data_IF_976259161974
#
_entry.id   IF_976259161974
#
_cell.length_a   1.000
_cell.length_b   1.000
_cell.length_c   1.000
_cell.angle_alpha   90.00
_cell.angle_beta   90.00
_cell.angle_gamma   90.00
#
_symmetry.space_group_name_H-M   'P 1'
#
loop_
_entity.id
_entity.type
_entity.pdbx_description
1 polymer ?
#
# COMPACT_ATOMS: atom_id res chain seq x y z
N UNK A 1 -34.72 0.17 7.03
CA UNK A 1 -36.10 -0.80 5.86
C UNK A 1 -35.29 -0.75 4.40
N UNK A 2 -36.15 -0.88 3.06
CA UNK A 2 -35.28 -1.09 2.15
C UNK A 2 -35.82 0.77 1.63
N UNK A 3 -36.68 1.03 2.07
CA UNK A 3 -37.06 2.54 1.84
C UNK A 3 -36.03 3.37 2.56
N UNK A 4 -35.45 3.32 3.55
CA UNK A 4 -34.40 3.62 3.87
C UNK A 4 -33.04 3.68 3.11
N UNK A 5 -32.45 2.59 2.53
CA UNK A 5 -31.64 2.16 1.85
C UNK A 5 -31.88 2.96 0.56
N UNK A 6 -32.71 2.81 -0.09
CA UNK A 6 -33.56 3.90 -1.51
C UNK A 6 -32.75 5.68 -1.57
N UNK A 7 -33.28 6.02 -0.13
CA UNK A 7 -33.09 7.17 0.24
C UNK A 7 -31.83 7.77 0.32
N UNK A 8 -30.64 6.70 0.93
CA UNK A 8 -29.60 6.46 1.10
C UNK A 8 -29.04 6.77 -0.63
N UNK A 9 -29.09 5.77 -1.02
CA UNK A 9 -29.08 5.93 -2.65
C UNK A 9 -28.99 6.86 -3.21
N UNK A 10 -29.86 8.13 -2.92
CA UNK A 10 -30.42 9.27 -3.75
C UNK A 10 -29.34 10.38 -3.03
N UNK A 11 -28.85 10.21 -2.03
CA UNK A 11 -27.87 11.18 -1.36
C UNK A 11 -26.54 11.13 -0.91
N UNK A 12 -26.09 9.92 -1.54
CA UNK A 12 -24.41 9.49 -1.99
C UNK A 12 -24.50 9.31 -3.09
N UNK A 13 -23.67 9.96 -3.84
CA UNK A 13 -23.25 9.98 -4.94
C UNK A 13 -22.15 9.29 -5.09
N UNK A 14 -21.90 8.24 -5.06
CA UNK A 14 -20.67 7.10 -5.66
C UNK A 14 -19.95 7.85 -6.93
N UNK A 15 -18.95 8.98 -6.94
CA UNK A 15 -18.30 9.48 -8.45
C UNK A 15 -17.83 7.96 -9.16
N UNK A 16 -18.57 7.56 -10.86
CA UNK A 16 -17.83 6.56 -11.26
C UNK A 16 -16.48 7.23 -11.07
N UNK A 17 -15.78 6.36 -10.57
CA UNK A 17 -13.84 5.96 -10.60
C UNK A 17 -14.14 5.17 -11.69
N UNK A 18 -13.36 5.15 -12.48
CA UNK A 18 -12.61 3.68 -13.33
C UNK A 18 -12.03 2.97 -12.80
N UNK A 19 -13.21 1.96 -12.14
CA UNK A 19 -12.69 0.66 -11.58
C UNK A 19 -11.65 -0.28 -12.63
N UNK A 20 -11.02 -0.67 -12.58
CA UNK A 20 -10.26 -1.73 -13.24
C UNK A 20 -11.36 -2.42 -13.57
N UNK A 21 -11.93 -2.65 -15.19
CA UNK A 21 -12.58 -3.92 -15.45
C UNK A 21 -12.16 -5.73 -15.09
N UNK A 22 -11.68 -5.69 -14.29
CA UNK A 22 -12.10 -7.64 -13.75
C UNK A 22 -13.14 -7.62 -12.80
N UNK A 23 -13.99 -7.81 -13.90
CA UNK A 23 -15.33 -9.04 -13.16
C UNK A 23 -15.45 -9.95 -12.00
N UNK A 24 -13.85 -10.33 -12.16
CA UNK A 24 -13.75 -11.64 -11.44
C UNK A 24 -13.03 -11.16 -10.00
N UNK A 25 -12.82 -10.08 -10.09
CA UNK A 25 -12.36 -9.33 -8.25
C UNK A 25 -12.64 -10.60 -7.69
N UNK A 26 -13.66 -10.54 -7.26
CA UNK A 26 -14.58 -11.33 -6.58
C UNK A 26 -14.33 -12.55 -5.87
N UNK A 27 -14.08 -13.56 -7.48
CA UNK A 27 -13.76 -14.87 -7.69
C UNK A 27 -12.34 -14.45 -7.46
N UNK A 28 -11.06 -14.00 -7.76
CA UNK A 28 -9.90 -13.59 -7.10
C UNK A 28 -9.39 -13.69 -5.58
N UNK A 29 -10.80 -12.64 -4.84
CA UNK A 29 -10.42 -12.74 -3.57
C UNK A 29 -11.48 -13.71 -2.78
N UNK A 30 -12.19 -14.76 -3.17
CA UNK A 30 -12.64 -15.74 -2.87
C UNK A 30 -11.56 -17.40 -3.27
N UNK A 31 -11.02 -17.07 -3.71
CA UNK A 31 -9.86 -17.89 -4.45
C UNK A 31 -8.75 -18.22 -3.35
N UNK A 32 -8.19 -16.26 -2.90
CA UNK A 32 -7.74 -16.07 -2.19
C UNK A 32 -7.48 -16.70 -0.41
N UNK A 33 -8.78 -16.40 -0.51
CA UNK A 33 -9.65 -16.64 1.00
C UNK A 33 -9.44 -18.56 1.49
N UNK A 34 -9.69 -19.21 0.06
CA UNK A 34 -9.83 -20.42 0.08
C UNK A 34 -8.88 -21.29 0.15
N UNK A 35 -7.21 -20.68 -0.18
CA UNK A 35 -5.76 -20.85 -0.27
C UNK A 35 -5.44 -20.56 1.16
N UNK A 36 -5.72 -19.39 1.70
CA UNK A 36 -5.66 -19.42 2.93
C UNK A 36 -6.46 -20.22 4.13
N UNK A 37 -7.32 -20.06 4.06
CA UNK A 37 -8.36 -21.03 5.23
C UNK A 37 -7.84 -22.88 4.14
N UNK A 38 -7.22 -23.03 3.26
CA UNK A 38 -7.05 -24.30 2.81
C UNK A 38 -5.56 -24.75 3.28
N UNK A 39 -4.81 -23.38 4.37
CA UNK A 39 -3.41 -23.86 4.43
C UNK A 39 -2.68 -24.56 3.08
N UNK A 40 -2.99 -23.78 1.48
CA UNK A 40 -2.26 -23.69 0.51
C UNK A 40 -1.67 -22.92 -0.12
N UNK A 41 -0.74 -22.89 -0.97
CA UNK A 41 -0.57 -22.12 -2.16
C UNK A 41 -1.41 -21.35 -3.30
N UNK A 42 -1.08 -20.90 -3.35
CA UNK A 42 -2.01 -19.89 -5.13
C UNK A 42 -1.03 -19.67 -5.95
N UNK A 43 -2.03 -20.15 -7.25
CA UNK A 43 -1.03 -19.64 -8.47
C UNK A 43 -2.16 -18.68 -9.18
N UNK A 44 -1.15 -18.03 -10.18
CA UNK A 44 -1.78 -16.59 -10.62
C UNK A 44 -1.24 -16.18 -12.14
N UNK A 45 -1.43 -15.83 -13.07
CA UNK A 45 -0.80 -15.02 -14.07
C UNK A 45 -1.23 -13.33 -13.80
N UNK A 46 -0.21 -12.68 -13.97
CA UNK A 46 -0.20 -11.42 -13.43
C UNK A 46 0.17 -10.08 -14.33
N UNK A 47 -0.96 -8.99 -14.62
CA UNK A 47 -0.46 -8.39 -16.04
C UNK A 47 -0.21 -6.53 -15.42
N UNK A 48 0.30 -5.90 -16.37
CA UNK A 48 0.45 -4.89 -16.17
C UNK A 48 -0.06 -4.29 -17.76
N UNK A 49 -0.71 -3.00 -17.50
CA UNK A 49 -0.90 -1.88 -18.65
C UNK A 49 0.27 -1.67 -19.24
N UNK A 50 0.09 -1.75 -20.85
CA UNK A 50 1.17 -1.18 -21.60
C UNK A 50 0.75 0.55 -21.87
N UNK A 51 0.96 1.44 -22.48
CA UNK A 51 0.80 2.91 -23.11
C UNK A 51 -0.70 2.24 -24.18
N UNK A 52 -0.75 1.86 -24.89
CA UNK A 52 -1.76 1.61 -25.85
C UNK A 52 -3.22 0.54 -24.93
N UNK A 53 -3.41 0.73 -23.61
CA UNK A 53 -4.27 0.07 -22.39
C UNK A 53 -4.43 -1.09 -22.94
N UNK A 54 -3.66 -2.09 -23.03
CA UNK A 54 -3.74 -3.37 -23.46
C UNK A 54 -3.09 -4.08 -22.04
N UNK A 55 -3.64 -5.07 -21.90
CA UNK A 55 -3.21 -6.04 -20.81
C UNK A 55 -2.16 -6.70 -21.05
N UNK A 56 -0.64 -6.52 -20.54
CA UNK A 56 0.78 -7.35 -20.93
C UNK A 56 1.18 -8.15 -19.69
N UNK A 57 1.14 -9.48 -19.99
CA UNK A 57 1.98 -10.49 -18.76
C UNK A 57 2.89 -10.12 -18.42
N UNK A 58 3.19 -10.14 -16.87
CA UNK A 58 4.32 -10.04 -16.32
C UNK A 58 4.95 -11.48 -16.63
N UNK A 59 5.92 -11.94 -16.68
CA UNK A 59 6.92 -12.98 -16.70
C UNK A 59 6.46 -13.54 -17.77
N UNK A 60 6.60 -12.76 -19.06
CA UNK A 60 6.25 -13.72 -20.53
C UNK A 60 5.27 -14.45 -20.15
N UNK A 61 3.96 -14.23 -19.04
CA UNK A 61 2.73 -14.67 -18.91
C UNK A 61 2.97 -16.18 -17.75
N UNK A 62 4.21 -16.60 -17.61
CA UNK A 62 4.41 -17.31 -16.56
C UNK A 62 3.90 -16.97 -15.11
N UNK A 63 3.20 -18.06 -14.51
CA UNK A 63 2.34 -18.07 -13.49
C UNK A 63 3.64 -17.59 -12.53
N UNK A 64 2.88 -17.25 -11.25
CA UNK A 64 3.37 -16.55 -9.87
C UNK A 64 2.52 -17.84 -8.75
N UNK A 65 3.51 -18.93 -8.14
CA UNK A 65 3.11 -19.54 -6.96
C UNK A 65 3.38 -19.16 -5.76
N UNK A 66 2.83 -18.38 -4.63
CA UNK A 66 2.73 -17.69 -3.66
C UNK A 66 2.25 -18.22 -2.76
N UNK A 67 2.55 -18.38 -1.23
CA UNK A 67 1.74 -18.61 0.03
C UNK A 67 1.20 -17.03 0.46
N UNK A 68 -0.11 -17.24 -0.06
CA UNK A 68 -1.17 -16.16 0.17
C UNK A 68 -0.80 -16.04 2.32
N UNK A 69 -0.93 -14.82 2.34
CA UNK A 69 -0.62 -14.38 3.77
C UNK A 69 -2.10 -13.60 4.44
N UNK A 70 -2.18 -12.37 3.64
CA UNK A 70 -3.66 -11.73 4.19
C UNK A 70 -3.84 -11.08 2.43
N UNK A 71 -4.98 -10.64 2.92
CA UNK A 71 -5.80 -9.39 1.92
C UNK A 71 -5.91 -7.96 2.87
N UNK A 72 -5.42 -7.38 2.53
CA UNK A 72 -5.48 -5.85 3.25
C UNK A 72 -5.76 -4.90 1.59
N UNK A 73 -6.73 -3.74 2.42
CA UNK A 73 -7.24 -2.96 1.41
C UNK A 73 -6.85 -1.41 1.40
N UNK A 74 -6.38 -0.85 0.26
CA UNK A 74 -5.59 0.33 0.49
C UNK A 74 -5.41 0.97 -0.93
N UNK A 75 -5.99 2.02 -0.64
CA UNK A 75 -5.81 2.96 -1.87
C UNK A 75 -7.03 2.73 -2.85
N UNK A 76 -8.62 2.39 -2.61
CA UNK A 76 -8.82 1.63 -2.99
C UNK A 76 -9.06 0.44 -3.61
N UNK A 77 -7.62 -0.07 -3.44
CA UNK A 77 -7.96 -1.36 -4.26
C UNK A 77 -7.29 -2.73 -3.24
N UNK A 78 -7.89 -3.98 -3.41
CA UNK A 78 -7.65 -5.09 -2.78
C UNK A 78 -6.26 -5.65 -3.06
N UNK A 79 -5.13 -6.14 -1.79
CA UNK A 79 -4.27 -6.20 -1.94
C UNK A 79 -3.97 -7.56 -1.33
N UNK A 80 -3.45 -8.40 -2.12
CA UNK A 80 -3.01 -9.95 -1.41
C UNK A 80 -1.57 -9.52 -1.11
N UNK A 81 -1.07 -9.93 0.12
CA UNK A 81 0.40 -10.13 0.72
C UNK A 81 0.69 -11.30 1.16
N UNK A 82 1.65 -11.44 0.46
CA UNK A 82 2.14 -13.42 0.15
C UNK A 82 3.50 -13.44 0.22
N UNK A 83 4.16 -14.55 0.48
CA UNK A 83 5.58 -14.94 0.90
C UNK A 83 5.59 -15.31 -0.88
N UNK A 84 6.49 -14.87 -1.30
CA UNK A 84 7.46 -15.64 -2.45
C UNK A 84 8.47 -16.57 -2.05
N UNK A 85 8.48 -17.51 -2.21
CA UNK A 85 9.39 -18.80 -2.25
C UNK A 85 10.87 -18.29 -2.99
N UNK A 86 10.27 -18.26 -3.97
CA UNK A 86 11.43 -18.38 -5.12
C UNK A 86 12.06 -17.05 -4.99
N UNK A 87 11.97 -15.81 -4.80
CA UNK A 87 12.76 -14.74 -4.06
C UNK A 87 13.01 -14.69 -2.79
N UNK A 88 12.34 -15.39 -1.99
CA UNK A 88 12.29 -15.63 -0.41
C UNK A 88 11.86 -13.65 0.61
N UNK A 89 10.76 -13.26 -0.30
CA UNK A 89 10.66 -11.66 0.45
C UNK A 89 9.02 -12.03 0.49
N UNK A 90 8.29 -11.19 1.08
CA UNK A 90 6.93 -10.59 1.25
C UNK A 90 6.50 -10.03 0.07
N UNK A 91 5.75 -10.21 -0.95
CA UNK A 91 5.30 -8.95 -2.31
C UNK A 91 4.22 -8.89 -2.00
N UNK A 92 3.59 -8.08 -2.99
CA UNK A 92 2.15 -7.21 -2.67
C UNK A 92 1.76 -7.67 -4.61
N UNK A 93 0.25 -7.76 -4.35
CA UNK A 93 -0.24 -7.95 -5.66
C UNK A 93 -1.45 -7.77 -5.76
N UNK A 94 -1.53 -6.39 -6.76
CA UNK A 94 -2.93 -5.94 -6.82
C UNK A 94 -3.83 -7.26 -7.16
N UNK A 95 -5.20 -7.30 -5.96
CA UNK A 95 -6.10 -8.52 -6.74
C UNK A 95 -6.64 -8.41 -8.56
N UNK A 96 -6.92 -7.33 -8.24
CA UNK A 96 -7.44 -6.75 -9.89
C UNK A 96 -7.22 -7.19 -10.98
N UNK A 97 -5.72 -6.90 -10.53
CA UNK A 97 -4.65 -7.57 -11.81
C UNK A 97 -3.96 -9.18 -12.09
N UNK A 98 -4.83 -9.54 -10.91
CA UNK A 98 -4.66 -11.28 -11.36
C UNK A 98 -5.67 -12.08 -11.78
N UNK A 99 -5.29 -12.72 -12.93
CA UNK A 99 -5.76 -13.76 -13.97
C UNK A 99 -5.21 -14.76 -13.61
N UNK A 100 -6.14 -16.09 -14.16
CA UNK A 100 -6.47 -17.68 -13.75
C UNK A 100 -6.08 -18.05 -12.73
N UNK A 101 -6.07 -17.36 -11.58
CA UNK A 101 -6.43 -17.74 -10.06
C UNK A 101 -6.68 -18.83 -9.86
N UNK A 102 -6.08 -19.90 -8.89
CA UNK A 102 -6.60 -21.21 -8.50
C UNK A 102 -5.40 -21.54 -7.80
N UNK A 103 -6.11 -22.27 -7.00
CA UNK A 103 -5.22 -23.61 -5.39
C UNK A 103 -4.21 -24.19 -6.09
N UNK A 104 -3.15 -24.58 -5.53
CA UNK A 104 -2.58 -25.64 -5.77
C UNK A 104 -2.60 -26.35 -4.75
N UNK A 105 -1.79 -27.60 -4.72
CA UNK A 105 -1.68 -28.80 -3.45
C UNK A 105 -1.22 -29.05 -2.93
N UNK A 106 0.08 -27.19 -2.81
CA UNK A 106 1.34 -27.21 -1.74
C UNK A 106 1.09 -26.41 -0.70
N UNK A 107 1.46 -27.19 0.43
CA UNK A 107 1.10 -26.10 1.84
C UNK A 107 1.86 -24.81 1.94
N UNK A 108 1.37 -23.50 2.54
CA UNK A 108 1.90 -22.38 2.42
C UNK A 108 3.25 -22.67 3.20
N UNK A 109 3.77 -21.76 3.01
CA UNK A 109 5.49 -21.31 3.36
C UNK A 109 5.51 -20.03 3.56
N UNK A 110 6.73 -19.51 5.04
CA UNK A 110 7.06 -17.99 5.28
C UNK A 110 6.27 -17.79 6.29
N UNK A 111 5.22 -18.75 6.95
CA UNK A 111 4.75 -18.75 7.96
C UNK A 111 5.34 -17.99 9.35
N UNK A 112 6.85 -18.30 9.29
CA UNK A 112 7.36 -17.55 10.56
C UNK A 112 7.37 -16.44 10.40
N UNK A 113 8.06 -15.87 9.20
CA UNK A 113 8.24 -14.63 8.90
C UNK A 113 6.90 -13.68 8.99
N UNK A 114 5.74 -14.00 8.67
CA UNK A 114 4.62 -13.90 9.32
C UNK A 114 3.90 -13.79 10.48
N UNK A 115 4.25 -14.43 11.57
CA UNK A 115 3.88 -14.17 12.75
C UNK A 115 4.77 -13.32 13.34
N UNK A 116 5.71 -12.44 12.72
CA UNK A 116 6.27 -11.42 13.24
C UNK A 116 5.68 -10.50 12.75
N UNK A 117 5.14 -10.36 11.64
CA UNK A 117 4.43 -9.59 10.36
C UNK A 117 2.91 -9.09 11.55
N UNK A 118 3.11 -7.63 11.83
CA UNK A 118 2.20 -6.70 12.29
C UNK A 118 1.63 -6.26 10.73
N UNK A 119 0.74 -6.60 10.75
CA UNK A 119 -0.06 -5.88 9.08
C UNK A 119 -0.39 -4.30 9.24
N UNK A 120 -0.78 -4.42 10.64
CA UNK A 120 -1.49 -3.22 11.33
C UNK A 120 -0.23 -1.72 10.82
N UNK A 121 0.54 -2.05 11.44
CA UNK A 121 2.02 -1.50 11.61
C UNK A 121 2.73 -1.43 10.13
N UNK A 122 2.32 -2.75 9.38
CA UNK A 122 2.95 -2.37 8.13
C UNK A 122 1.94 -1.48 7.02
N UNK A 123 0.56 -1.36 7.06
CA UNK A 123 -0.49 -0.45 6.09
C UNK A 123 0.49 0.34 6.83
N UNK A 124 0.47 0.76 8.21
CA UNK A 124 0.67 2.28 8.63
C UNK A 124 1.92 2.86 7.77
N UNK A 125 3.03 1.89 7.61
CA UNK A 125 4.49 2.50 7.14
C UNK A 125 4.30 2.33 5.16
N UNK A 126 3.51 1.39 4.65
CA UNK A 126 3.62 1.60 3.47
C UNK A 126 2.82 2.90 2.78
N UNK A 127 3.32 3.16 2.01
CA UNK A 127 2.45 4.08 0.67
C UNK A 127 2.25 3.66 -0.48
N UNK A 128 0.68 3.10 -0.51
CA UNK A 128 0.00 2.80 -1.64
C UNK A 128 0.69 1.12 -2.08
N UNK A 129 1.54 0.34 -0.75
CA UNK A 129 1.66 -1.01 -0.62
C UNK A 129 3.19 -1.30 -1.47
N UNK A 130 3.28 0.50 -1.75
CA UNK A 130 4.95 0.22 -2.30
C UNK A 130 6.09 -0.08 -1.42
N UNK A 131 7.14 -1.48 -1.59
CA UNK A 131 7.98 -1.53 -0.21
C UNK A 131 9.42 -0.95 -1.09
N UNK A 132 9.71 -0.10 0.56
CA UNK A 132 10.82 0.47 0.72
C UNK A 132 11.69 0.03 2.08
N UNK A 133 13.09 0.77 1.68
CA UNK A 133 13.87 0.60 3.16
C UNK A 133 13.22 1.35 4.21
N UNK A 134 13.09 0.45 4.92
CA UNK A 134 12.10 0.71 6.71
C UNK A 134 12.81 1.55 7.59
N UNK A 135 12.78 3.00 7.59
CA UNK A 135 13.29 4.00 8.61
C UNK A 135 12.50 4.83 9.59
N UNK A 136 13.28 5.41 10.30
CA UNK A 136 12.90 5.97 11.57
C UNK A 136 12.91 7.48 11.31
N UNK A 137 12.00 8.16 10.77
CA UNK A 137 12.06 9.42 10.47
C UNK A 137 11.08 10.51 11.64
N UNK A 138 11.36 11.78 11.62
CA UNK A 138 11.05 12.70 12.67
C UNK A 138 11.09 13.90 11.84
N UNK A 139 9.48 14.12 11.82
CA UNK A 139 9.05 15.38 10.97
C UNK A 139 8.88 16.55 12.15
N UNK A 140 8.88 17.39 11.60
CA UNK A 140 8.75 19.02 12.17
C UNK A 140 7.21 19.50 11.26
N UNK A 141 6.31 19.68 12.01
CA UNK A 141 4.54 19.97 11.72
C UNK A 141 4.20 20.91 12.38
N UNK A 142 3.65 21.75 11.48
CA UNK A 142 2.41 23.27 11.94
C UNK A 142 1.59 22.32 12.65
N UNK A 143 0.99 22.71 13.86
CA UNK A 143 0.03 22.09 14.85
C UNK A 143 -1.21 21.84 13.78
N UNK A 144 -1.38 22.24 12.53
CA UNK A 144 -2.86 22.04 12.00
C UNK A 144 -2.53 20.42 11.33
N UNK A 145 -1.60 20.15 10.86
CA UNK A 145 -1.38 18.54 10.46
C UNK A 145 -1.46 17.73 11.21
N UNK A 146 -1.89 17.89 12.44
CA UNK A 146 -2.25 16.74 13.63
C UNK A 146 -2.84 15.76 12.69
N UNK A 147 -4.21 16.24 12.38
CA UNK A 147 -4.92 15.50 11.93
C UNK A 147 -4.66 15.06 10.71
N UNK A 148 -3.83 15.23 9.84
CA UNK A 148 -3.06 14.49 8.92
C UNK A 148 -2.40 13.19 9.47
N UNK A 149 -1.46 13.26 10.20
CA UNK A 149 -0.22 12.76 10.87
C UNK A 149 -1.22 11.47 11.47
N UNK A 150 -2.33 12.03 12.45
CA UNK A 150 -3.53 10.65 13.42
C UNK A 150 -4.03 10.21 11.81
N UNK A 151 -4.53 10.39 10.86
CA UNK A 151 -5.09 10.04 9.75
C UNK A 151 -4.44 9.20 9.29
N UNK A 152 -3.43 9.39 8.86
CA UNK A 152 -2.07 8.18 8.21
C UNK A 152 -1.81 7.26 9.09
N UNK A 153 -1.05 7.89 10.53
CA UNK A 153 -0.18 6.75 11.27
C UNK A 153 -0.80 6.41 12.28
N UNK A 154 -2.34 6.60 12.72
CA UNK A 154 -3.28 5.99 13.82
C UNK A 154 -2.70 6.83 14.84
N UNK A 155 -3.68 6.95 16.11
CA UNK A 155 -3.62 8.25 17.23
C UNK A 155 -2.17 7.50 18.23
N UNK A 156 -1.57 6.54 18.17
CA UNK A 156 -0.65 6.07 19.16
C UNK A 156 0.50 6.34 18.60
N UNK A 157 0.46 7.56 17.08
CA UNK A 157 1.76 8.16 16.83
C UNK A 157 2.62 9.10 17.41
N UNK A 158 3.96 9.18 17.81
CA UNK A 158 4.76 9.27 18.62
C UNK A 158 4.54 10.71 18.59
N UNK A 159 4.17 12.06 18.89
CA UNK A 159 4.35 13.41 19.13
C UNK A 159 4.50 13.77 19.90
N UNK A 160 5.34 14.95 19.70
CA UNK A 160 5.77 16.06 20.60
C UNK A 160 5.88 17.00 20.68
N UNK A 161 5.21 18.53 21.30
CA UNK A 161 5.35 20.02 21.34
C UNK A 161 6.85 20.11 20.61
N UNK A 162 6.93 20.40 19.78
CA UNK A 162 7.95 21.65 19.58
C UNK A 162 8.20 22.45 20.44
N UNK A 163 7.45 23.83 19.70
CA UNK A 163 7.13 25.25 20.44
C UNK A 163 5.63 25.02 19.96
N UNK A 164 5.03 26.72 20.17
CA UNK A 164 3.96 26.82 20.24
C UNK A 164 3.40 27.06 18.87
N UNK A 165 3.62 26.73 17.59
CA UNK A 165 3.22 26.88 16.64
C UNK A 165 3.55 25.23 15.46
N UNK A 166 4.29 24.06 15.93
CA UNK A 166 4.86 23.37 15.89
C UNK A 166 4.79 22.11 16.89
N UNK A 167 4.59 21.06 16.56
CA UNK A 167 5.20 19.46 17.02
C UNK A 167 5.72 18.68 16.06
N UNK A 168 6.70 17.71 16.91
CA UNK A 168 7.29 16.55 16.29
C UNK A 168 6.41 15.48 16.23
N UNK A 169 6.85 14.92 15.02
CA UNK A 169 5.94 13.49 14.97
C UNK A 169 7.32 12.49 14.41
N UNK A 170 7.39 11.35 15.30
CA UNK A 170 8.26 10.17 15.04
C UNK A 170 7.81 9.17 14.27
N UNK A 171 8.14 8.62 13.54
CA UNK A 171 7.29 7.66 11.97
C UNK A 171 8.38 6.43 11.86
N UNK A 172 7.57 5.48 12.01
CA UNK A 172 8.28 4.11 11.49
C UNK A 172 7.95 4.35 9.88
N UNK A 173 8.65 4.67 8.98
CA UNK A 173 8.10 4.68 7.24
C UNK A 173 8.91 3.56 6.33
N UNK A 174 8.11 2.93 5.38
CA UNK A 174 8.82 2.45 3.94
C UNK A 174 9.20 3.70 3.34
N UNK A 175 10.52 3.86 3.07
CA UNK A 175 10.95 4.83 2.24
C UNK A 175 11.15 4.71 0.76
N UNK A 176 10.03 5.47 -0.04
CA UNK A 176 9.41 5.11 -1.06
C UNK A 176 9.46 6.15 -2.26
N UNK A 177 8.85 6.41 -3.08
CA UNK A 177 8.53 7.62 -4.12
C UNK A 177 7.37 8.16 -3.70
N UNK A 178 6.17 6.94 -3.08
CA UNK A 178 5.36 7.33 -2.93
C UNK A 178 5.16 8.37 -1.13
N UNK A 179 5.69 7.48 -0.64
CA UNK A 179 6.40 8.58 0.60
C UNK A 179 6.74 9.80 0.26
N UNK A 180 7.75 10.21 -0.41
CA UNK A 180 8.49 11.21 -0.85
C UNK A 180 7.05 12.04 -1.70
N UNK A 181 6.10 11.85 -2.70
CA UNK A 181 4.94 12.14 -2.83
C UNK A 181 3.95 12.86 -2.22
N UNK A 182 3.86 11.63 -0.91
CA UNK A 182 3.00 11.99 -0.05
C UNK A 182 3.31 13.23 1.10
N UNK A 183 4.70 13.37 1.43
CA UNK A 183 5.76 14.60 1.78
C UNK A 183 5.25 16.03 1.13
N UNK A 184 5.85 15.48 -0.10
CA UNK A 184 5.44 16.88 -1.42
C UNK A 184 4.08 17.53 -1.27
N UNK A 185 2.99 17.10 -0.72
CA UNK A 185 1.49 17.11 -0.89
C UNK A 185 1.18 17.97 0.29
N UNK A 186 1.77 17.79 1.38
CA UNK A 186 1.69 18.57 2.67
C UNK A 186 2.62 19.76 2.53
N UNK A 187 3.36 20.25 1.57
CA UNK A 187 3.94 21.08 1.31
C UNK A 187 4.76 22.15 2.48
N UNK A 188 5.05 23.05 2.33
CA UNK A 188 5.65 23.60 3.23
C UNK A 188 5.65 23.64 4.94
N UNK A 189 4.00 22.83 4.90
CA UNK A 189 3.85 22.62 6.25
C UNK A 189 4.53 21.80 7.37
N UNK A 190 5.27 20.75 6.82
CA UNK A 190 6.35 19.49 6.73
C UNK A 190 7.53 19.60 6.51
N UNK A 191 8.43 19.55 7.32
CA UNK A 191 9.77 19.57 7.29
C UNK A 191 10.59 17.89 7.80
N UNK A 192 11.01 17.18 7.51
CA UNK A 192 11.91 16.27 7.73
C UNK A 192 12.88 17.02 8.61
N UNK A 193 13.16 16.47 9.61
CA UNK A 193 14.22 16.78 10.78
C UNK A 193 15.29 15.95 11.23
N UNK A 194 15.01 14.42 10.83
CA UNK A 194 15.74 13.46 11.16
C UNK A 194 15.94 12.29 10.39
N UNK A 195 16.29 11.22 9.92
CA UNK A 195 17.77 11.54 10.09
C UNK A 195 18.51 12.57 9.20
N UNK A 196 19.11 13.07 9.20
CA UNK A 196 20.01 14.19 8.43
C UNK A 196 20.00 13.32 6.71
N UNK A 197 21.01 12.29 6.28
CA UNK A 197 20.66 10.76 5.34
C UNK A 197 18.95 11.36 4.84
N UNK A 198 17.89 11.67 5.12
CA UNK A 198 16.51 11.58 4.89
C UNK A 198 16.25 12.55 4.35
N UNK A 199 16.69 13.69 4.97
CA UNK A 199 16.27 14.84 4.46
C UNK A 199 17.28 15.31 3.24
N UNK A 200 18.42 14.71 2.85
CA UNK A 200 19.79 14.82 2.04
C UNK A 200 18.72 14.05 0.64
N UNK A 201 18.33 12.72 1.15
CA UNK A 201 17.34 11.72 0.27
C UNK A 201 16.38 12.90 -0.47
N UNK A 202 15.66 13.57 0.33
CA UNK A 202 14.13 13.52 0.02
C UNK A 202 15.10 15.53 -0.72
N UNK A 203 15.43 15.89 -0.39
CA UNK A 203 16.20 17.05 -1.21
C UNK A 203 16.79 16.59 -2.64
N UNK A 204 17.14 15.81 -3.02
CA UNK A 204 17.57 15.06 -4.31
C UNK A 204 16.94 14.80 -4.98
N UNK A 205 15.35 13.70 -4.22
CA UNK A 205 14.18 14.03 -4.97
C UNK A 205 13.19 15.30 -5.35
N UNK A 206 13.42 16.07 -4.78
CA UNK A 206 12.64 17.35 -5.20
C UNK A 206 13.71 17.74 -6.31
N UNK A 207 15.53 17.96 -6.23
CA UNK A 207 15.97 18.40 -7.56
C UNK A 207 15.73 17.99 -8.69
N UNK A 208 15.65 16.57 -8.67
CA UNK A 208 15.40 16.00 -9.84
C UNK A 208 13.77 15.70 -10.27
N UNK A 209 12.61 16.35 -9.68
CA UNK A 209 11.92 16.86 -10.20
C UNK A 209 11.72 17.93 -10.35
N UNK A 210 12.57 18.74 -10.18
CA UNK A 210 12.79 20.41 -10.46
C UNK A 210 13.36 20.69 -11.83
N UNK A 211 14.32 19.74 -11.98
CA UNK A 211 15.33 19.67 -12.97
C UNK A 211 14.18 19.28 -14.31
N UNK A 212 12.74 18.64 -14.07
CA UNK A 212 12.38 18.03 -15.34
C UNK A 212 11.32 19.59 -15.67
N UNK A 213 11.31 20.28 -14.81
CA UNK A 213 10.51 21.52 -15.37
C UNK A 213 11.25 22.99 -15.44
N UNK A 214 12.73 22.45 -15.52
CA UNK A 214 13.34 23.82 -15.82
C UNK A 214 14.01 23.44 -16.97
#
# INVERSE_FOLDING_TARGET
SVYEAKQLQRQVVVTNRNKTINENIYYNIDMIYNGISGDVKIRFQYFSWNIEKEMELRRDGAFYEVSPLVLSWDDENYYLIAYDEEDKIIKHFRVDKMLKISLTRKKREGLKQFETFDIASYSKKTFGMFAGEEEMVTLLCENDMIGVVIDRFGQEVNVRKADDMHFRARLHVAVSGQFYGWLCGLGEKVEIIEPAEMREKYVTYLQKIQNKYS
#
